data_IF_640363606616
#
_entry.id   IF_640363606616
#
_cell.length_a   1.000
_cell.length_b   1.000
_cell.length_c   1.000
_cell.angle_alpha   90.00
_cell.angle_beta   90.00
_cell.angle_gamma   90.00
#
_symmetry.space_group_name_H-M   'P 1'
#
loop_
_entity.id
_entity.type
_entity.pdbx_description
1 polymer ?
#
# COMPACT_ATOMS: atom_id res chain seq x y z
N UNK A 1 18.23 27.96 0.24
CA UNK A 1 18.60 27.06 0.03
C UNK A 1 19.53 26.26 0.65
N UNK A 2 19.85 26.59 1.93
CA UNK A 2 20.55 25.72 3.10
C UNK A 2 19.66 24.42 3.47
N UNK A 3 18.65 24.75 3.57
CA UNK A 3 17.63 23.77 4.79
C UNK A 3 17.34 22.49 4.27
N UNK A 4 17.36 21.96 2.79
CA UNK A 4 17.16 20.72 2.60
C UNK A 4 18.39 19.61 3.07
N UNK A 5 19.91 20.51 2.65
CA UNK A 5 20.92 19.45 2.74
C UNK A 5 20.97 19.53 4.53
N UNK A 6 21.10 19.73 5.27
CA UNK A 6 21.15 19.51 6.50
C UNK A 6 20.04 18.73 7.06
N UNK A 7 18.81 18.84 6.79
CA UNK A 7 17.55 17.99 6.84
C UNK A 7 18.53 16.45 6.62
N UNK A 8 18.74 16.08 5.23
CA UNK A 8 18.74 14.67 5.03
C UNK A 8 20.27 14.28 5.73
N UNK A 9 21.06 14.63 6.00
CA UNK A 9 22.00 14.62 6.74
C UNK A 9 21.73 13.92 8.20
N UNK A 10 20.97 15.20 8.99
CA UNK A 10 20.11 14.76 10.19
C UNK A 10 19.44 13.45 10.19
N UNK A 11 18.54 13.23 9.26
CA UNK A 11 17.75 11.87 9.04
C UNK A 11 18.80 10.60 9.07
N UNK A 12 19.67 10.67 8.39
CA UNK A 12 20.51 9.65 8.28
C UNK A 12 21.18 9.23 9.73
N UNK A 13 21.42 9.96 10.20
CA UNK A 13 22.10 9.96 11.48
C UNK A 13 21.29 9.37 12.56
N UNK A 14 20.08 9.59 12.45
CA UNK A 14 18.93 9.66 13.38
C UNK A 14 18.52 8.04 13.04
N UNK A 15 18.35 7.62 12.11
CA UNK A 15 17.93 6.36 11.36
C UNK A 15 19.30 5.61 11.88
N UNK A 16 20.82 5.79 11.65
CA UNK A 16 21.45 4.73 12.41
C UNK A 16 21.66 4.73 13.69
N UNK A 17 21.27 5.59 14.33
CA UNK A 17 21.31 5.55 15.89
C UNK A 17 19.83 4.77 16.38
N UNK A 18 18.71 4.84 15.41
CA UNK A 18 17.39 3.64 16.01
C UNK A 18 17.82 2.57 16.17
N UNK A 19 18.53 2.12 15.17
CA UNK A 19 18.76 0.74 14.80
C UNK A 19 19.51 0.32 16.32
N UNK A 20 20.13 1.04 17.08
CA UNK A 20 20.91 0.44 18.70
C UNK A 20 19.72 0.59 19.18
N UNK A 21 18.24 1.24 19.33
CA UNK A 21 17.18 1.13 20.27
C UNK A 21 16.68 0.11 20.75
N UNK A 22 15.98 0.16 21.82
CA UNK A 22 14.95 -1.05 22.25
C UNK A 22 13.98 -1.04 21.31
N UNK A 23 13.29 -2.55 20.95
CA UNK A 23 12.66 -3.27 20.09
C UNK A 23 11.51 -2.50 20.21
N UNK A 24 10.88 -1.72 21.35
CA UNK A 24 9.77 -0.94 21.64
C UNK A 24 10.01 0.18 20.71
N UNK A 25 10.93 0.74 21.00
CA UNK A 25 11.22 1.91 20.65
C UNK A 25 11.50 2.33 18.82
N UNK A 26 12.18 1.01 18.13
CA UNK A 26 12.24 0.34 16.85
C UNK A 26 10.76 0.54 16.17
N UNK A 27 9.89 0.18 16.98
CA UNK A 27 8.51 -0.42 16.36
C UNK A 27 7.92 0.38 16.72
N UNK A 28 7.61 1.63 17.54
CA UNK A 28 7.17 2.79 17.40
C UNK A 28 7.60 4.01 16.20
N UNK A 29 8.92 3.56 15.91
CA UNK A 29 9.54 4.96 14.33
C UNK A 29 9.08 3.92 13.43
N UNK A 30 8.10 2.10 13.25
CA UNK A 30 8.09 1.89 12.21
C UNK A 30 6.74 2.38 11.85
N UNK A 31 6.07 2.03 12.49
CA UNK A 31 4.76 2.83 12.36
C UNK A 31 4.63 4.27 12.63
N UNK A 32 5.28 4.91 13.26
CA UNK A 32 5.34 6.47 12.33
C UNK A 32 5.56 6.73 11.12
N UNK A 33 6.41 5.74 10.69
CA UNK A 33 7.01 5.82 9.13
C UNK A 33 5.95 5.52 8.16
N UNK A 34 5.57 4.49 8.81
CA UNK A 34 3.51 4.03 7.87
C UNK A 34 2.74 4.82 7.69
N UNK A 35 2.79 5.27 8.78
CA UNK A 35 1.32 6.20 9.03
C UNK A 35 2.16 7.78 8.31
N UNK A 36 3.43 8.10 8.43
CA UNK A 36 3.49 9.09 7.32
C UNK A 36 3.45 8.94 5.77
N UNK A 37 4.02 7.41 5.59
CA UNK A 37 3.54 6.84 4.19
C UNK A 37 2.48 7.20 3.77
N UNK A 38 1.85 6.50 4.95
CA UNK A 38 -0.24 6.11 4.42
C UNK A 38 -0.42 7.81 4.14
N UNK A 39 -0.18 8.75 5.07
CA UNK A 39 -0.58 9.78 4.74
C UNK A 39 -0.12 11.48 3.51
N UNK A 40 1.43 11.15 3.42
CA UNK A 40 2.01 11.80 2.45
C UNK A 40 2.06 11.42 0.87
N UNK A 41 2.18 9.91 1.04
CA UNK A 41 1.98 9.18 -0.13
C UNK A 41 1.40 7.73 -0.34
N UNK A 42 0.28 7.92 -0.36
CA UNK A 42 -1.10 7.44 -0.02
C UNK A 42 -0.62 6.45 -1.82
N UNK A 43 0.09 5.26 -1.96
CA UNK A 43 -0.68 4.66 -3.47
C UNK A 43 -0.21 3.13 -3.02
N UNK A 44 -1.18 2.52 -3.16
CA UNK A 44 -0.85 0.90 -2.57
C UNK A 44 -0.29 0.22 -3.85
N UNK A 45 0.75 -0.20 -4.10
CA UNK A 45 1.78 -1.05 -5.24
C UNK A 45 1.19 -2.23 -5.22
N UNK A 46 0.43 -2.60 -6.13
CA UNK A 46 -0.26 -3.79 -6.65
C UNK A 46 1.38 -4.62 -7.19
N UNK A 47 1.11 -5.67 -6.31
CA UNK A 47 1.79 -7.01 -6.39
C UNK A 47 2.02 -7.57 -8.13
N UNK A 48 2.97 -8.20 -8.80
CA UNK A 48 2.60 -7.96 -10.19
C UNK A 48 1.28 -9.12 -10.81
N UNK A 49 0.78 -10.13 -9.74
CA UNK A 49 -0.02 -10.63 -9.82
C UNK A 49 -1.22 -9.59 -9.66
N UNK A 50 -1.78 -8.88 -9.02
CA UNK A 50 -2.54 -8.10 -8.41
C UNK A 50 -2.88 -7.21 -9.92
N UNK A 51 -1.50 -6.76 -10.47
CA UNK A 51 -1.30 -5.40 -11.38
C UNK A 51 -2.28 -6.96 -12.58
N UNK A 52 -1.68 -8.15 -13.03
CA UNK A 52 -1.95 -8.55 -13.58
C UNK A 52 -3.91 -9.10 -13.94
N UNK A 53 -4.51 -9.41 -12.50
CA UNK A 53 -5.74 -9.13 -12.53
C UNK A 53 -6.79 -8.12 -12.71
N UNK A 54 -5.88 -6.75 -11.89
CA UNK A 54 -6.68 -5.49 -12.70
C UNK A 54 -6.60 -5.01 -14.28
N UNK A 55 -5.55 -5.68 -14.88
CA UNK A 55 -5.05 -5.66 -16.31
C UNK A 55 -6.34 -6.56 -17.34
N UNK A 56 -6.36 -7.76 -16.50
CA UNK A 56 -7.46 -8.51 -17.51
C UNK A 56 -8.91 -7.90 -17.16
N UNK A 57 -9.69 -7.88 -16.26
CA UNK A 57 -10.87 -7.12 -15.25
C UNK A 57 -10.99 -5.96 -16.87
N UNK A 58 -10.09 -5.12 -16.42
CA UNK A 58 -10.31 -3.77 -17.38
C UNK A 58 -10.58 -4.27 -19.17
N UNK A 59 -9.41 -5.29 -19.34
CA UNK A 59 -9.88 -6.06 -20.82
C UNK A 59 -11.13 -6.74 -21.32
N UNK A 60 -11.75 -7.32 -19.87
CA UNK A 60 -13.22 -7.75 -20.14
C UNK A 60 -14.01 -6.84 -20.35
N UNK A 61 -13.95 -5.72 -19.52
CA UNK A 61 -14.87 -4.26 -19.65
C UNK A 61 -14.90 -3.56 -20.90
N UNK A 62 -13.41 -3.90 -21.89
CA UNK A 62 -13.52 -3.07 -22.90
C UNK A 62 -14.65 -4.10 -24.10
N UNK A 63 -14.60 -5.73 -23.67
CA UNK A 63 -14.85 -6.28 -24.13
C UNK A 63 -16.78 -6.31 -24.22
N UNK A 64 -16.90 -5.94 -23.30
CA UNK A 64 -18.16 -5.97 -22.50
C UNK A 64 -18.78 -8.00 -21.98
N UNK A 65 -17.51 -7.95 -21.77
CA UNK A 65 -17.72 -9.34 -20.94
C UNK A 65 -17.47 -8.74 -19.35
N UNK A 66 -19.16 -8.56 -18.98
CA UNK A 66 -19.42 -8.73 -17.94
C UNK A 66 -20.01 -9.85 -17.48
N UNK A 67 -20.23 -10.25 -15.94
CA UNK A 67 -20.34 -11.07 -15.19
C UNK A 67 -22.40 -11.00 -15.30
N UNK A 68 -23.13 -11.83 -16.03
CA UNK A 68 -24.72 -11.33 -15.42
C UNK A 68 -25.11 -11.48 -14.16
N UNK A 69 -26.03 -10.22 -14.31
CA UNK A 69 -27.02 -10.20 -12.76
C UNK A 69 -27.77 -11.34 -12.30
N UNK A 70 -27.32 -12.43 -12.54
CA UNK A 70 -27.83 -14.15 -12.07
C UNK A 70 -26.23 -14.60 -11.99
N UNK A 71 -25.34 -13.56 -12.38
CA UNK A 71 -24.17 -14.84 -11.60
C UNK A 71 -23.80 -13.66 -10.92
N UNK A 72 -24.05 -12.98 -10.88
CA UNK A 72 -23.55 -12.13 -9.41
C UNK A 72 -23.95 -12.34 -8.29
N UNK A 73 -25.66 -12.86 -8.86
CA UNK A 73 -26.60 -12.80 -7.56
C UNK A 73 -26.19 -14.42 -7.40
N UNK A 74 -25.99 -15.44 -8.28
CA UNK A 74 -25.32 -16.71 -7.77
C UNK A 74 -23.99 -16.61 -6.42
N UNK A 75 -22.86 -15.95 -6.86
CA UNK A 75 -22.03 -15.20 -6.25
C UNK A 75 -22.58 -15.11 -4.79
N UNK A 76 -22.94 -14.46 -4.54
CA UNK A 76 -23.03 -13.35 -3.45
C UNK A 76 -24.08 -14.25 -2.55
N UNK A 77 -25.27 -15.15 -2.65
CA UNK A 77 -26.22 -16.01 -2.41
C UNK A 77 -25.80 -17.22 -1.63
N UNK A 78 -24.20 -17.78 -2.38
CA UNK A 78 -23.67 -18.78 -1.98
C UNK A 78 -22.64 -18.53 -0.48
N UNK A 79 -22.65 -17.09 -0.09
CA UNK A 79 -21.98 -16.77 1.03
C UNK A 79 -23.23 -15.55 1.97
N UNK A 80 -23.98 -15.92 1.50
CA UNK A 80 -25.34 -15.37 2.92
C UNK A 80 -25.75 -16.25 3.80
N UNK A 81 -24.95 -16.13 4.46
CA UNK A 81 -25.61 -16.49 5.82
C UNK A 81 -26.47 -15.96 6.63
#
# INVERSE_FOLDING_TARGET
MLANMTATKTLDTLLERAETWPDEAQAELVQSVLDIEAKHFGVYRLSEEERAAVREGLEQMRQGNFASDEEVVAVFSRHRR
#
